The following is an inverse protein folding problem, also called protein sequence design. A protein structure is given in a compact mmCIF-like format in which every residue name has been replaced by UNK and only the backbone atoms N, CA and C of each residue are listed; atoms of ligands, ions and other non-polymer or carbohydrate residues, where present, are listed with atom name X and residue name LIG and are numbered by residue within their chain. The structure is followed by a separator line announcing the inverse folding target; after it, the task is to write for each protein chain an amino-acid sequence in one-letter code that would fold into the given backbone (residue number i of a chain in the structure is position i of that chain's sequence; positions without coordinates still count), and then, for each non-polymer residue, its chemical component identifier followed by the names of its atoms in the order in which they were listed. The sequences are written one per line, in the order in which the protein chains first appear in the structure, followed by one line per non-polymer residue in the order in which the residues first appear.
data_IF_639329183082
#
_entry.id   IF_639329183082
#
_cell.length_a   1.000
_cell.length_b   1.000
_cell.length_c   1.000
_cell.angle_alpha   90.00
_cell.angle_beta   90.00
_cell.angle_gamma   90.00
#
_symmetry.space_group_name_H-M   'P 1'
#
loop_
_entity.id
_entity.type
_entity.pdbx_description
1 polymer ?
#
# COMPACT_ATOMS: atom_id res chain seq x y z
N UNK A 1 54.69 34.06 15.08
CA UNK A 1 53.44 34.78 14.62
C UNK A 1 52.51 33.73 14.51
N UNK A 2 51.31 33.51 14.94
CA UNK A 2 49.93 34.68 14.66
C UNK A 2 49.60 33.69 13.25
N UNK A 3 48.03 33.60 12.86
CA UNK A 3 47.22 32.91 13.79
C UNK A 3 46.54 31.70 13.37
N UNK A 4 45.84 31.25 14.41
CA UNK A 4 44.68 31.79 15.49
C UNK A 4 43.06 31.66 14.83
N UNK A 5 42.61 31.22 14.06
CA UNK A 5 41.15 31.47 13.93
C UNK A 5 40.64 30.26 13.84
N UNK A 6 39.60 29.69 14.83
CA UNK A 6 38.72 30.44 15.42
C UNK A 6 37.50 30.74 14.79
N UNK A 7 36.77 29.80 14.09
CA UNK A 7 35.28 29.50 13.45
C UNK A 7 34.55 28.59 14.70
N UNK A 8 33.62 29.51 15.67
CA UNK A 8 32.63 28.77 16.54
C UNK A 8 31.65 27.89 15.43
N UNK A 9 30.91 27.07 16.40
CA UNK A 9 30.06 26.04 16.66
C UNK A 9 29.18 26.06 18.12
N UNK A 10 27.98 25.79 18.35
CA UNK A 10 26.88 25.76 17.57
C UNK A 10 25.75 26.69 17.92
N UNK A 11 25.57 27.33 16.92
CA UNK A 11 23.57 27.72 17.61
C UNK A 11 22.32 27.03 17.54
N UNK A 12 22.09 26.25 18.74
CA UNK A 12 20.83 25.89 18.54
C UNK A 12 19.42 26.69 18.30
N UNK A 13 18.91 26.69 17.25
CA UNK A 13 17.90 27.02 16.67
C UNK A 13 16.70 26.09 17.70
N UNK A 14 15.90 26.79 18.49
CA UNK A 14 15.01 25.93 19.27
C UNK A 14 13.84 26.43 18.27
N UNK A 15 12.71 25.62 17.89
CA UNK A 15 11.75 25.65 17.69
C UNK A 15 10.92 26.28 18.48
N UNK A 16 10.28 27.62 18.65
CA UNK A 16 9.74 27.79 19.91
C UNK A 16 7.70 27.37 19.86
N UNK A 17 7.63 26.56 20.36
CA UNK A 17 5.86 25.68 20.55
C UNK A 17 5.07 26.78 21.17
N UNK A 18 4.59 27.57 20.18
CA UNK A 18 3.24 28.51 20.87
C UNK A 18 2.74 27.71 21.16
N UNK A 19 2.11 27.17 22.28
CA UNK A 19 0.87 26.85 22.81
C UNK A 19 -0.06 28.41 23.08
N UNK A 20 -1.45 28.21 22.83
CA UNK A 20 -2.39 28.78 23.72
C UNK A 20 -2.82 30.14 22.46
N UNK A 21 -4.00 29.48 21.66
CA UNK A 21 -4.63 30.78 20.99
C UNK A 21 -5.62 29.99 20.99
N UNK A 22 -6.40 29.95 22.72
CA UNK A 22 -7.99 29.39 22.41
C UNK A 22 -8.74 30.61 21.86
N UNK A 23 -9.54 30.10 20.88
CA UNK A 23 -10.40 31.01 20.25
C UNK A 23 -11.48 30.27 20.29
N UNK A 24 -11.95 30.62 21.39
CA UNK A 24 -13.86 30.64 21.14
C UNK A 24 -14.43 31.50 20.62
N UNK A 25 -14.84 31.30 18.94
CA UNK A 25 -15.75 31.71 18.41
C UNK A 25 -17.10 31.03 17.94
N UNK A 26 -17.94 31.51 18.64
CA UNK A 26 -19.50 31.19 18.56
C UNK A 26 -19.90 31.22 17.31
N UNK A 27 -20.59 30.00 17.37
CA UNK A 27 -21.89 30.12 16.45
C UNK A 27 -21.76 30.73 14.84
N UNK A 28 -21.62 30.12 13.43
CA UNK A 28 -22.34 30.01 12.55
C UNK A 28 -22.43 28.60 11.72
N UNK A 29 -23.73 27.92 12.15
CA UNK A 29 -23.94 26.37 11.50
C UNK A 29 -24.38 26.94 9.82
N UNK A 30 -23.71 27.61 9.01
CA UNK A 30 -24.24 27.00 7.47
C UNK A 30 -24.16 25.55 6.98
N UNK A 31 -25.20 25.30 6.89
CA UNK A 31 -25.60 23.85 6.44
C UNK A 31 -25.29 24.01 4.97
N UNK A 32 -23.67 23.82 4.71
CA UNK A 32 -23.54 23.00 3.42
C UNK A 32 -24.34 21.77 2.82
N UNK A 33 -25.10 22.15 2.03
CA UNK A 33 -25.84 20.74 1.67
C UNK A 33 -24.97 20.28 0.65
N UNK A 34 -24.08 19.35 1.08
CA UNK A 34 -23.09 18.52 0.01
C UNK A 34 -24.08 17.40 -0.53
N UNK A 35 -24.20 18.09 -2.06
CA UNK A 35 -24.63 16.68 -3.00
C UNK A 35 -23.61 15.70 -3.45
N UNK A 36 -23.91 14.29 -2.27
CA UNK A 36 -23.46 13.53 -2.52
C UNK A 36 -23.58 13.26 -4.08
N UNK A 37 -22.34 12.78 -4.82
CA UNK A 37 -22.71 12.47 -6.37
C UNK A 37 -23.20 10.74 -6.10
N UNK A 38 -24.06 10.52 -6.37
CA UNK A 38 -25.29 9.37 -6.50
C UNK A 38 -24.76 8.09 -7.46
N UNK A 39 -23.07 8.01 -7.82
CA UNK A 39 -22.26 7.47 -8.47
C UNK A 39 -21.69 6.57 -8.01
N UNK A 40 -21.35 6.33 -6.89
CA UNK A 40 -20.68 5.61 -6.03
C UNK A 40 -20.83 3.97 -5.86
N UNK A 41 -22.31 3.74 -5.45
CA UNK A 41 -22.73 2.65 -4.58
C UNK A 41 -22.75 1.21 -6.11
N UNK A 42 -22.86 1.31 -7.22
CA UNK A 42 -23.20 0.37 -8.00
C UNK A 42 -22.03 -0.61 -8.38
N UNK A 43 -20.96 0.32 -8.09
CA UNK A 43 -19.78 -0.32 -8.65
C UNK A 43 -19.42 -1.25 -7.25
N UNK A 44 -19.73 -1.43 -5.74
CA UNK A 44 -19.41 -1.72 -4.78
C UNK A 44 -19.98 -3.53 -4.85
N UNK A 45 -20.99 -3.58 -5.31
CA UNK A 45 -21.69 -4.66 -5.92
C UNK A 45 -21.15 -5.71 -6.95
N UNK A 46 -20.64 -5.53 -7.94
CA UNK A 46 -19.48 -6.23 -9.05
C UNK A 46 -18.32 -6.60 -8.61
N UNK A 47 -17.65 -5.70 -7.59
CA UNK A 47 -16.44 -6.66 -6.54
C UNK A 47 -16.59 -7.61 -5.50
N UNK A 48 -18.05 -7.51 -5.14
CA UNK A 48 -18.74 -8.34 -4.48
C UNK A 48 -18.84 -9.84 -5.29
N UNK A 49 -19.09 -10.00 -6.28
CA UNK A 49 -19.33 -10.90 -7.09
C UNK A 49 -17.96 -11.73 -7.55
N UNK A 50 -17.48 -10.84 -7.82
CA UNK A 50 -16.19 -11.78 -8.33
C UNK A 50 -15.00 -12.29 -7.61
N UNK A 51 -15.14 -12.32 -5.94
CA UNK A 51 -14.19 -12.02 -4.96
C UNK A 51 -14.43 -14.16 -4.49
N UNK A 52 -15.70 -14.75 -5.39
CA UNK A 52 -16.23 -15.90 -5.40
C UNK A 52 -14.79 -16.71 -5.88
N UNK A 53 -14.06 -16.37 -6.93
CA UNK A 53 -13.01 -16.47 -7.42
C UNK A 53 -11.16 -16.33 -7.26
N UNK A 54 -10.92 -15.28 -6.55
CA UNK A 54 -9.69 -14.67 -6.10
C UNK A 54 -8.94 -15.04 -4.84
N UNK A 55 -10.17 -16.85 -4.60
CA UNK A 55 -9.66 -17.02 -3.40
C UNK A 55 -7.88 -18.23 -3.88
N UNK A 56 -6.77 -17.92 -3.23
CA UNK A 56 -5.81 -19.04 -3.07
C UNK A 56 -5.51 -19.72 -2.22
N UNK A 57 -6.46 -20.34 -1.61
CA UNK A 57 -5.53 -21.68 -0.57
C UNK A 57 -4.87 -22.51 -1.34
N UNK A 58 -4.42 -23.80 -1.10
CA UNK A 58 -4.25 -24.33 -2.40
C UNK A 58 -5.29 -25.21 -2.65
N UNK A 59 -5.28 -25.51 -3.67
CA UNK A 59 -6.60 -26.29 -4.60
C UNK A 59 -7.63 -27.07 -3.83
N UNK A 60 -6.88 -28.06 -2.92
CA UNK A 60 -7.60 -29.18 -2.15
C UNK A 60 -8.98 -28.89 -1.39
N UNK A 61 -8.74 -27.39 -0.72
CA UNK A 61 -10.03 -27.19 0.71
C UNK A 61 -11.28 -27.04 -0.06
N UNK A 62 -10.84 -25.82 -1.07
CA UNK A 62 -12.03 -24.99 -1.73
C UNK A 62 -13.94 -26.13 -1.78
N UNK A 63 -13.50 -27.05 -1.96
CA UNK A 63 -14.37 -28.36 -2.49
C UNK A 63 -15.06 -28.93 -1.73
N UNK A 64 -14.35 -28.88 -0.14
CA UNK A 64 -14.81 -28.98 0.78
C UNK A 64 -15.71 -28.58 1.84
N UNK A 65 -16.01 -27.16 1.75
CA UNK A 65 -16.75 -26.01 1.97
C UNK A 65 -18.56 -26.22 1.63
N UNK A 66 -18.83 -25.92 2.96
CA UNK A 66 -20.46 -25.62 2.53
C UNK A 66 -20.84 -24.58 2.31
N UNK A 67 -21.91 -24.28 1.60
CA UNK A 67 -22.56 -22.67 1.03
C UNK A 67 -22.47 -21.72 2.10
N UNK A 68 -22.77 -22.25 3.15
CA UNK A 68 -22.93 -21.23 4.25
C UNK A 68 -21.20 -20.21 4.34
N UNK A 69 -19.94 -21.42 4.82
CA UNK A 69 -19.02 -21.05 4.74
C UNK A 69 -18.42 -20.40 3.75
N UNK A 70 -18.80 -20.19 2.48
CA UNK A 70 -18.51 -19.83 1.04
C UNK A 70 -19.03 -18.70 1.73
N UNK A 71 -20.42 -18.15 1.46
CA UNK A 71 -20.95 -16.93 1.73
C UNK A 71 -20.45 -15.76 2.83
N UNK A 72 -20.31 -16.89 4.19
CA UNK A 72 -19.14 -16.05 5.42
C UNK A 72 -17.69 -16.02 4.77
N UNK A 73 -17.07 -16.46 4.32
CA UNK A 73 -15.58 -16.33 3.71
C UNK A 73 -15.68 -15.14 2.56
N UNK A 74 -16.46 -15.27 1.42
CA UNK A 74 -16.99 -13.84 0.89
C UNK A 74 -17.30 -12.65 1.42
N UNK A 75 -17.79 -12.95 2.63
CA UNK A 75 -18.10 -11.63 3.24
C UNK A 75 -17.09 -11.12 3.93
N UNK A 76 -16.01 -12.20 4.10
CA UNK A 76 -15.06 -11.69 5.04
C UNK A 76 -13.77 -11.00 4.40
N UNK A 77 -13.80 -11.89 3.14
CA UNK A 77 -13.02 -10.85 1.82
C UNK A 77 -13.54 -9.93 1.43
N UNK A 78 -14.52 -9.70 1.26
CA UNK A 78 -15.40 -8.11 0.93
C UNK A 78 -15.02 -7.04 1.20
N UNK A 79 -14.96 -6.98 3.03
CA UNK A 79 -14.62 -6.42 4.13
C UNK A 79 -13.25 -6.36 3.76
N UNK A 80 -12.32 -7.00 3.88
CA UNK A 80 -11.31 -6.93 3.94
C UNK A 80 -10.22 -5.92 2.92
N UNK A 81 -11.01 -6.20 1.12
CA UNK A 81 -10.56 -5.42 0.15
C UNK A 81 -11.15 -4.08 0.14
N UNK A 82 -12.53 -3.89 0.92
CA UNK A 82 -12.98 -2.63 0.55
C UNK A 82 -12.48 -2.06 2.37
N UNK A 83 -12.01 -2.66 2.93
CA UNK A 83 -11.47 -1.76 4.07
C UNK A 83 -9.57 -1.10 3.68
N UNK A 84 -9.26 -2.11 2.79
CA UNK A 84 -8.01 -1.90 2.41
C UNK A 84 -7.94 -0.77 1.15
N UNK A 85 -9.26 -1.01 -0.03
CA UNK A 85 -9.30 -0.09 -0.98
C UNK A 85 -9.36 1.51 -0.33
N UNK A 86 -10.11 1.61 1.06
CA UNK A 86 -10.56 2.64 1.15
C UNK A 86 -9.21 3.48 1.85
N UNK A 87 -8.27 2.41 2.21
CA UNK A 87 -6.99 3.30 3.27
C UNK A 87 -6.05 3.74 1.85
N UNK A 88 -6.17 2.87 1.18
CA UNK A 88 -4.95 2.71 -0.45
C UNK A 88 -5.39 4.11 -1.22
N UNK A 89 -6.63 4.48 -1.67
CA UNK A 89 -7.01 5.23 -2.06
C UNK A 89 -6.71 6.64 -1.47
N UNK A 90 -6.69 6.89 -0.23
CA UNK A 90 -5.78 7.92 0.73
C UNK A 90 -4.04 8.28 0.36
N UNK A 91 -3.28 6.94 0.42
CA UNK A 91 -2.42 6.80 0.13
C UNK A 91 -2.14 6.21 1.70
N UNK A 92 -0.82 4.75 1.80
CA UNK A 92 -0.70 3.92 3.06
C UNK A 92 0.61 4.39 3.35
N UNK A 93 1.09 5.03 4.54
CA UNK A 93 2.56 4.73 4.56
C UNK A 93 3.61 3.41 4.55
N UNK A 94 4.70 3.81 3.92
CA UNK A 94 5.66 2.41 3.74
C UNK A 94 6.66 3.17 3.51
N UNK A 95 7.84 1.82 3.00
CA UNK A 95 9.18 2.29 2.90
C UNK A 95 9.46 1.21 1.21
N UNK A 96 9.40 2.45 0.36
CA UNK A 96 9.85 1.70 -0.95
C UNK A 96 11.44 1.34 -0.70
N UNK A 97 12.16 -0.11 -1.22
CA UNK A 97 13.07 -0.30 -1.29
C UNK A 97 13.72 -0.57 -2.68
N UNK A 98 14.59 0.30 -2.60
CA UNK A 98 15.09 0.36 -4.85
C UNK A 98 15.97 -1.35 -4.77
N UNK A 99 15.53 -1.66 -5.89
CA UNK A 99 16.37 -3.31 -6.38
C UNK A 99 17.62 -3.21 -6.52
N UNK A 100 18.02 -2.42 -7.46
CA UNK A 100 19.53 -2.04 -7.45
C UNK A 100 20.55 -2.13 -6.63
N UNK A 101 20.17 -0.96 -5.67
CA UNK A 101 20.97 -0.67 -4.89
C UNK A 101 20.69 -1.61 -2.96
N UNK A 102 19.09 -2.34 -2.96
CA UNK A 102 18.69 -2.45 -1.66
C UNK A 102 18.43 -1.16 -0.60
N UNK A 103 18.70 0.10 -0.93
CA UNK A 103 18.46 1.37 -0.40
C UNK A 103 17.20 1.45 -0.15
N UNK A 104 16.70 1.18 1.35
CA UNK A 104 15.60 1.51 2.08
C UNK A 104 15.28 3.32 1.86
N UNK A 105 13.77 3.84 1.62
CA UNK A 105 13.61 5.40 1.64
C UNK A 105 12.06 5.12 2.15
N UNK A 106 11.96 6.45 2.89
CA UNK A 106 10.25 6.33 3.55
C UNK A 106 9.49 6.85 1.95
N UNK A 107 8.08 5.97 1.94
CA UNK A 107 7.58 6.11 0.82
C UNK A 107 5.81 6.04 1.46
N UNK A 108 4.72 6.93 0.18
CA UNK A 108 3.15 6.24 0.21
C UNK A 108 3.05 5.41 -0.74
N UNK A 109 2.41 4.22 -0.97
CA UNK A 109 1.36 3.74 -1.99
C UNK A 109 0.19 4.34 -2.17
N UNK A 110 -0.41 4.66 -2.78
CA UNK A 110 -1.93 5.03 -3.22
C UNK A 110 -2.18 3.98 -4.43
N UNK A 111 -3.50 3.65 -4.45
CA UNK A 111 -4.42 2.96 -5.51
C UNK A 111 -5.23 3.94 -5.93
N UNK A 112 -5.61 4.38 -7.26
CA UNK A 112 -6.67 4.98 -7.81
C UNK A 112 -8.08 4.46 -7.61
N UNK A 113 -8.89 5.63 -7.40
CA UNK A 113 -10.08 5.56 -7.19
C UNK A 113 -11.05 4.31 -8.08
N UNK A 114 -10.33 4.10 -9.37
CA UNK A 114 -10.83 3.09 -10.38
C UNK A 114 -10.48 1.52 -9.68
N UNK A 115 -9.82 1.19 -8.70
CA UNK A 115 -8.61 -0.05 -8.56
C UNK A 115 -7.81 -0.24 -9.87
N UNK A 116 -7.29 0.15 -11.04
CA UNK A 116 -7.06 0.07 -11.76
C UNK A 116 -5.18 -0.29 -11.49
N UNK A 117 -4.60 1.27 -11.01
CA UNK A 117 -3.54 1.49 -11.04
C UNK A 117 -2.80 1.84 -9.74
N UNK A 118 -1.87 1.56 -9.23
CA UNK A 118 -0.90 1.25 -7.96
C UNK A 118 0.40 2.22 -8.71
N UNK A 119 0.46 2.99 -7.30
CA UNK A 119 1.46 3.98 -7.47
C UNK A 119 1.99 4.32 -6.09
N UNK A 120 3.83 4.31 -6.35
CA UNK A 120 4.50 4.47 -5.10
C UNK A 120 5.20 5.68 -5.32
N UNK A 121 5.40 6.57 -4.42
CA UNK A 121 5.62 7.83 -3.66
C UNK A 121 6.95 7.84 -3.08
N UNK A 122 7.80 7.74 -3.48
CA UNK A 122 8.99 7.77 -1.95
C UNK A 122 9.27 9.46 -1.88
N UNK A 123 9.47 9.44 -0.61
CA UNK A 123 9.71 10.92 -0.01
C UNK A 123 10.91 11.19 -0.46
N UNK A 124 12.21 10.67 -1.13
CA UNK A 124 13.32 11.03 -1.50
C UNK A 124 12.97 12.04 -3.14
N UNK A 125 13.21 12.87 -3.38
CA UNK A 125 13.23 13.64 -4.48
C UNK A 125 14.19 13.08 -5.90
N UNK A 126 15.10 11.97 -5.29
CA UNK A 126 15.87 11.81 -6.35
C UNK A 126 15.68 10.21 -7.01
N UNK A 127 14.53 10.09 -6.13
CA UNK A 127 14.10 8.89 -6.60
C UNK A 127 11.98 8.63 -7.33
N UNK A 128 12.54 8.21 -8.68
CA UNK A 128 11.37 8.31 -9.53
C UNK A 128 10.05 7.50 -8.74
N UNK A 129 8.51 8.26 -8.80
CA UNK A 129 7.58 8.08 -8.84
C UNK A 129 7.54 6.97 -9.97
N UNK A 130 7.00 5.68 -9.22
CA UNK A 130 6.33 4.42 -9.85
C UNK A 130 4.85 4.11 -9.74
N UNK A 131 4.49 3.78 -11.17
CA UNK A 131 3.27 3.75 -10.88
C UNK A 131 2.56 3.14 -12.41
N UNK A 132 2.09 1.75 -12.05
CA UNK A 132 2.05 0.44 -12.94
C UNK A 132 0.49 0.07 -12.68
N UNK A 133 -0.02 -0.35 -13.81
CA UNK A 133 -1.44 -1.23 -13.56
C UNK A 133 -1.86 -2.54 -13.58
N UNK A 134 -2.63 -2.10 -12.53
CA UNK A 134 -2.77 -3.34 -11.15
C UNK A 134 -3.11 -5.04 -12.27
N UNK A 135 -4.00 -4.48 -13.76
CA UNK A 135 -3.58 -5.42 -14.65
C UNK A 135 -2.81 -6.09 -14.80
N UNK A 136 -1.74 -5.76 -14.84
CA UNK A 136 -0.35 -5.94 -15.58
C UNK A 136 0.58 -6.72 -14.10
N UNK A 137 -0.20 -6.75 -12.94
CA UNK A 137 0.63 -7.37 -12.21
C UNK A 137 0.54 -9.13 -12.16
N UNK A 138 1.94 -9.34 -12.59
CA UNK A 138 2.28 -11.05 -12.55
C UNK A 138 2.17 -11.75 -11.29
N UNK A 139 2.76 -11.51 -10.25
CA UNK A 139 2.70 -11.62 -8.76
C UNK A 139 2.42 -10.89 -7.92
N UNK A 140 1.85 -10.98 -6.55
CA UNK A 140 2.51 -10.50 -5.36
C UNK A 140 2.83 -11.24 -4.60
N UNK A 141 3.76 -11.48 -3.36
CA UNK A 141 4.17 -12.69 -2.70
C UNK A 141 4.89 -11.95 -1.53
N UNK A 142 5.32 -13.05 -0.52
CA UNK A 142 6.18 -12.79 0.80
C UNK A 142 7.39 -13.47 0.36
N UNK A 143 8.83 -12.69 1.18
CA UNK A 143 9.90 -13.31 0.86
C UNK A 143 9.88 -14.99 1.57
N UNK A 144 9.05 -15.13 2.22
CA UNK A 144 8.59 -16.84 2.57
C UNK A 144 8.08 -17.57 1.23
N UNK A 145 7.33 -17.08 0.57
CA UNK A 145 6.91 -17.81 -0.66
C UNK A 145 7.53 -17.91 -1.86
N UNK A 146 8.92 -16.85 -1.86
CA UNK A 146 9.49 -16.73 -3.13
C UNK A 146 11.17 -16.14 -2.54
N UNK A 147 11.51 -16.92 -2.26
CA UNK A 147 13.08 -16.59 -1.81
C UNK A 147 14.10 -16.34 -2.93
N UNK A 148 14.14 -17.19 -3.94
CA UNK A 148 14.49 -17.12 -5.11
C UNK A 148 14.61 -15.91 -5.73
N UNK A 149 13.17 -15.02 -5.93
CA UNK A 149 13.02 -13.98 -6.69
C UNK A 149 13.38 -12.69 -6.08
N UNK A 150 14.06 -13.03 -4.70
CA UNK A 150 14.08 -11.82 -4.29
C UNK A 150 15.23 -11.20 -4.63
N UNK A 151 16.27 -9.89 -4.97
CA UNK A 151 17.06 -9.39 -5.90
C UNK A 151 18.45 -9.51 -5.01
N UNK A 152 19.20 -9.84 -5.39
CA UNK A 152 20.61 -10.38 -4.49
C UNK A 152 20.99 -8.97 -3.55
N UNK A 153 21.28 -7.76 -4.04
CA UNK A 153 20.89 -7.15 -3.36
C UNK A 153 19.87 -6.24 -2.31
N UNK A 154 18.31 -6.47 -2.41
CA UNK A 154 17.92 -6.63 -1.61
C UNK A 154 18.25 -7.38 -0.60
N UNK A 155 18.56 -8.53 -0.90
CA UNK A 155 18.75 -9.95 -0.13
C UNK A 155 19.85 -9.66 0.99
N UNK A 156 20.70 -8.79 0.26
CA UNK A 156 21.99 -8.32 1.52
C UNK A 156 21.76 -7.28 2.43
N UNK A 157 20.81 -6.17 2.08
CA UNK A 157 20.86 -5.05 2.45
C UNK A 157 19.68 -5.29 3.56
N UNK A 158 18.09 -5.77 3.83
CA UNK A 158 17.57 -6.16 4.62
C UNK A 158 18.28 -6.82 5.78
N UNK A 159 17.59 -6.65 6.93
CA UNK A 159 17.53 -7.71 8.08
C UNK A 159 16.62 -8.25 7.98
N UNK A 160 16.79 -9.54 9.19
CA UNK A 160 15.44 -10.21 9.16
C UNK A 160 14.36 -9.66 9.45
N UNK A 161 13.53 -8.80 10.23
CA UNK A 161 12.72 -7.88 10.67
C UNK A 161 11.80 -7.26 9.40
N UNK A 162 12.80 -6.40 8.78
CA UNK A 162 12.83 -5.79 7.56
C UNK A 162 11.89 -7.05 6.32
N UNK A 163 13.02 -8.27 5.99
CA UNK A 163 12.31 -9.27 5.18
C UNK A 163 11.08 -9.91 5.48
N UNK A 164 10.77 -9.95 6.93
CA UNK A 164 9.21 -10.33 7.35
C UNK A 164 8.00 -9.67 7.09
N UNK A 165 8.56 -8.12 6.66
CA UNK A 165 7.59 -7.11 5.90
C UNK A 165 7.60 -7.01 4.65
N UNK A 166 8.61 -7.52 3.82
CA UNK A 166 8.48 -7.40 2.63
C UNK A 166 7.63 -7.34 1.39
N UNK A 167 7.11 -7.12 0.74
CA UNK A 167 6.06 -7.71 -0.36
C UNK A 167 6.80 -7.01 -1.65
N UNK A 168 6.99 -8.35 -2.01
CA UNK A 168 7.04 -7.65 -3.65
C UNK A 168 6.11 -8.17 -4.60
N UNK A 169 5.80 -7.01 -5.61
CA UNK A 169 4.84 -6.88 -6.60
C UNK A 169 5.72 -6.83 -8.10
N UNK A 170 5.36 -8.03 -8.35
CA UNK A 170 6.14 -8.15 -9.85
C UNK A 170 5.03 -7.73 -11.20
N UNK A 171 5.39 -7.48 -12.31
CA UNK A 171 4.66 -6.86 -13.18
C UNK A 171 4.98 -7.96 -14.57
N UNK A 172 4.72 -7.75 -15.58
CA UNK A 172 4.73 -8.62 -16.90
C UNK A 172 5.93 -7.56 -17.31
N UNK A 173 6.15 -6.59 -18.05
CA UNK A 173 6.84 -6.29 -18.77
C UNK A 173 7.24 -4.63 -18.03
N UNK A 174 7.10 -4.81 -16.83
CA UNK A 174 7.74 -3.85 -16.13
C UNK A 174 8.60 -3.53 -14.72
N UNK A 175 9.54 -3.20 -13.88
CA UNK A 175 10.28 -3.61 -13.04
C UNK A 175 9.48 -4.09 -11.83
N UNK A 176 10.05 -4.93 -11.07
CA UNK A 176 9.33 -5.36 -9.75
C UNK A 176 9.14 -4.20 -8.79
N UNK A 177 8.37 -4.13 -7.80
CA UNK A 177 7.95 -3.05 -7.04
C UNK A 177 8.06 -3.63 -5.60
N UNK A 178 9.65 -3.50 -4.74
CA UNK A 178 9.50 -4.25 -3.34
C UNK A 178 9.01 -3.04 -2.26
N UNK A 179 8.58 -3.17 -1.33
CA UNK A 179 7.85 -2.56 -0.14
C UNK A 179 7.69 -2.97 0.94
N UNK A 180 8.35 -2.45 2.07
CA UNK A 180 7.81 -2.53 3.33
C UNK A 180 6.88 -2.03 4.08
N UNK A 181 6.41 -3.07 4.21
CA UNK A 181 4.73 -2.74 5.17
C UNK A 181 5.18 -2.33 7.03
N UNK A 182 4.22 -1.94 7.59
CA UNK A 182 4.58 -1.15 9.08
C UNK A 182 4.73 -2.86 9.61
N UNK A 183 3.83 -3.67 9.23
CA UNK A 183 4.18 -5.07 10.63
C UNK A 183 3.80 -6.12 9.08
N UNK A 184 4.46 -7.88 9.68
CA UNK A 184 3.95 -8.63 8.68
C UNK A 184 2.39 -8.86 8.33
N UNK A 185 1.46 -8.47 9.20
CA UNK A 185 0.39 -8.66 9.11
C UNK A 185 -0.46 -7.76 7.85
N UNK A 186 0.63 -6.24 7.95
CA UNK A 186 0.16 -5.88 6.95
C UNK A 186 0.55 -5.62 5.45
N UNK A 187 2.18 -6.94 5.49
CA UNK A 187 2.44 -7.61 4.38
C UNK A 187 1.38 -8.27 3.71
N UNK A 188 1.09 -9.02 4.73
CA UNK A 188 -0.16 -9.97 4.39
C UNK A 188 -1.18 -9.97 3.95
N UNK A 189 -1.86 -8.76 4.28
CA UNK A 189 -3.39 -7.71 3.90
C UNK A 189 -2.78 -7.57 2.24
N UNK A 190 -1.50 -6.86 2.33
CA UNK A 190 -1.55 -6.04 0.81
C UNK A 190 -1.10 -7.64 -0.13
N UNK A 191 -0.51 -8.18 0.13
CA UNK A 191 -0.31 -9.50 -0.68
C UNK A 191 -1.94 -9.80 -0.99
N UNK A 192 -2.56 -10.22 -0.22
CA UNK A 192 -3.86 -11.17 -0.69
C UNK A 192 -4.63 -10.11 -1.31
N UNK A 193 -4.47 -8.52 -0.59
CA UNK A 193 -5.58 -7.52 -1.48
C UNK A 193 -5.04 -6.87 -3.11
N UNK A 194 -3.63 -7.54 -3.56
CA UNK A 194 -3.39 -7.52 -4.41
C UNK A 194 -3.47 -8.31 -5.15
N UNK A 195 -3.37 -9.68 -5.18
CA UNK A 195 -4.22 -11.06 -5.75
C UNK A 195 -5.39 -10.67 -6.31
N UNK A 196 -6.47 -10.37 -5.32
CA UNK A 196 -7.70 -9.84 -5.65
C UNK A 196 -7.83 -9.02 -6.77
N UNK A 197 -7.05 -7.89 -6.52
CA UNK A 197 -7.11 -6.77 -7.28
C UNK A 197 -6.75 -6.58 -8.77
N UNK A 198 -5.76 -7.60 -8.61
CA UNK A 198 -5.75 -8.07 -9.98
C UNK A 198 -6.26 -8.54 -10.70
N UNK A 199 -7.08 -9.74 -10.10
CA UNK A 199 -7.94 -10.21 -11.08
C UNK A 199 -9.69 -9.57 -11.13
N UNK A 200 -9.77 -8.62 -10.14
CA UNK A 200 -11.18 -7.77 -10.53
C UNK A 200 -10.32 -6.85 -11.65
N UNK A 201 -9.40 -5.94 -11.58
CA UNK A 201 -8.87 -5.41 -13.19
C UNK A 201 -8.39 -6.12 -14.33
N UNK A 202 -8.48 -7.73 -14.37
CA UNK A 202 -8.24 -8.46 -15.42
C UNK A 202 -9.54 -9.02 -15.92
N UNK A 203 -10.87 -9.09 -14.59
CA UNK A 203 -12.14 -9.66 -15.30
C UNK A 203 -13.10 -8.36 -16.01
N UNK A 204 -12.87 -7.05 -14.97
CA UNK A 204 -13.27 -5.66 -15.24
C UNK A 204 -12.90 -5.21 -17.26
N UNK A 205 -13.48 -6.03 -17.88
CA UNK A 205 -13.44 -5.53 -19.41
C UNK A 205 -14.76 -4.02 -19.51
N UNK A 206 -14.57 -3.17 -20.33
CA UNK A 206 -14.74 -1.81 -20.21
C UNK A 206 -16.39 -1.43 -20.20
#
# INVERSE_FOLDING_TARGET
GLDVDDWADPTPFRPMWCCNCSHEEEDKSEQAVFNHPRGAETRQEELSSMLTFAQTPRVSDVTAMTTDEKLQEKARLQDLVKGFAKRAVHGVACHFVDIATGRVVPATFEVDRQLKRLRVVPKDPDMPVLSNSISMVREAFSVEAGEAAVPPAVRGALVEEQRRRLVLISFEDMPMICILEASAAERDRLVTCMKILRLYAQTGQP
#
